data_IF_691203587783
#
_entry.id   IF_691203587783
#
_cell.length_a   1.000
_cell.length_b   1.000
_cell.length_c   1.000
_cell.angle_alpha   90.00
_cell.angle_beta   90.00
_cell.angle_gamma   90.00
#
_symmetry.space_group_name_H-M   'P 1'
#
loop_
_entity.id
_entity.type
_entity.pdbx_description
1 polymer ?
#
# COMPACT_ATOMS: atom_id res chain seq x y z
N UNK A 1 36.10 -13.43 -1.66
CA UNK A 1 35.41 -14.83 -2.19
C UNK A 1 34.13 -14.10 -2.46
N UNK A 2 33.63 -14.63 -3.62
CA UNK A 2 32.70 -14.81 -4.58
C UNK A 2 31.38 -15.01 -3.80
N UNK A 3 30.50 -14.62 -3.53
CA UNK A 3 29.10 -15.36 -3.47
C UNK A 3 28.62 -15.16 -4.71
N UNK A 4 28.82 -16.34 -5.50
CA UNK A 4 27.49 -17.03 -6.49
C UNK A 4 26.33 -16.56 -6.12
N UNK A 5 25.32 -15.85 -7.17
CA UNK A 5 24.17 -15.43 -6.66
C UNK A 5 23.78 -16.61 -6.90
N UNK A 6 23.06 -17.34 -6.03
CA UNK A 6 22.07 -18.36 -5.81
C UNK A 6 20.87 -18.37 -6.67
N UNK A 7 20.70 -19.36 -7.79
CA UNK A 7 19.51 -18.70 -8.67
C UNK A 7 18.28 -18.96 -7.92
N UNK A 8 17.41 -18.17 -6.92
CA UNK A 8 16.54 -18.25 -6.28
C UNK A 8 15.10 -18.67 -7.45
N UNK A 9 14.66 -20.07 -6.85
CA UNK A 9 13.75 -20.69 -7.50
C UNK A 9 11.94 -19.99 -7.58
N UNK A 10 11.80 -20.27 -8.97
CA UNK A 10 10.61 -19.70 -9.28
C UNK A 10 9.65 -20.28 -8.01
N UNK A 11 8.77 -19.18 -7.85
CA UNK A 11 7.10 -19.49 -7.06
C UNK A 11 5.92 -20.12 -8.26
N UNK A 12 5.52 -21.41 -7.74
CA UNK A 12 5.18 -22.26 -8.33
C UNK A 12 3.62 -22.05 -8.76
N UNK A 13 3.29 -21.27 -7.76
CA UNK A 13 1.94 -20.80 -7.88
C UNK A 13 1.89 -19.43 -9.12
N UNK A 14 2.98 -18.33 -8.81
CA UNK A 14 3.05 -17.15 -9.53
C UNK A 14 3.92 -16.35 -10.36
N UNK A 15 4.96 -17.56 -10.66
CA UNK A 15 5.96 -17.23 -11.36
C UNK A 15 6.89 -16.69 -11.34
N UNK A 16 6.88 -15.65 -9.59
CA UNK A 16 7.68 -14.63 -8.77
C UNK A 16 9.30 -15.69 -8.52
N UNK A 17 10.59 -15.03 -9.09
CA UNK A 17 11.58 -15.59 -8.53
C UNK A 17 11.48 -14.72 -6.72
N UNK A 18 12.52 -16.05 -5.90
CA UNK A 18 12.40 -16.05 -4.91
C UNK A 18 11.36 -16.60 -3.72
N UNK A 19 11.24 -18.09 -4.17
CA UNK A 19 10.06 -18.86 -3.15
C UNK A 19 11.74 -19.40 -2.30
N UNK A 20 11.05 -19.02 -1.14
CA UNK A 20 11.84 -19.11 0.20
C UNK A 20 10.54 -20.60 1.15
N UNK A 21 9.26 -20.39 0.90
CA UNK A 21 8.59 -20.79 1.56
C UNK A 21 8.43 -22.58 0.69
N UNK A 22 7.75 -23.55 1.54
CA UNK A 22 7.43 -24.88 0.39
C UNK A 22 5.98 -25.22 1.22
N UNK A 23 5.03 -25.17 -0.14
CA UNK A 23 3.81 -25.69 0.49
C UNK A 23 3.49 -27.38 -0.02
N UNK A 24 4.01 -28.41 1.03
CA UNK A 24 4.01 -30.11 0.47
C UNK A 24 5.29 -30.17 -0.28
N UNK A 25 5.56 -30.75 -1.30
CA UNK A 25 6.71 -30.68 -2.29
C UNK A 25 6.80 -28.76 -3.28
N UNK A 26 6.22 -28.34 -3.00
CA UNK A 26 5.80 -27.35 -4.04
C UNK A 26 6.62 -25.69 -3.66
N UNK A 27 7.67 -24.85 -4.19
CA UNK A 27 8.26 -23.94 -3.68
C UNK A 27 7.60 -22.92 -3.79
N UNK A 28 7.09 -22.13 -3.17
CA UNK A 28 6.42 -20.84 -2.80
C UNK A 28 7.06 -19.62 -2.48
N UNK A 29 6.52 -18.46 -2.74
CA UNK A 29 7.13 -17.20 -2.46
C UNK A 29 6.49 -17.02 -1.39
N UNK A 30 6.79 -15.91 0.06
CA UNK A 30 5.92 -15.60 1.27
C UNK A 30 4.44 -15.17 0.93
N UNK A 31 4.34 -14.38 -0.29
CA UNK A 31 2.89 -13.75 -0.46
C UNK A 31 1.91 -15.11 -0.67
N UNK A 32 2.43 -15.79 -1.12
CA UNK A 32 1.12 -17.36 -2.03
C UNK A 32 1.23 -17.87 -0.73
N UNK A 33 2.42 -18.41 0.51
CA UNK A 33 2.15 -18.44 1.58
C UNK A 33 1.32 -18.41 2.51
N UNK A 34 1.56 -16.66 2.45
CA UNK A 34 0.35 -15.91 3.26
C UNK A 34 -0.96 -15.87 2.92
N UNK A 35 -1.28 -15.99 1.31
CA UNK A 35 -2.35 -16.22 0.67
C UNK A 35 -3.15 -17.81 1.57
N UNK A 36 -2.14 -18.97 1.21
CA UNK A 36 -2.52 -19.72 1.91
C UNK A 36 -3.14 -19.82 2.83
N UNK A 37 -2.57 -19.10 4.47
CA UNK A 37 -2.74 -19.39 5.73
C UNK A 37 -4.10 -18.95 6.09
N UNK A 38 -4.35 -17.54 5.15
CA UNK A 38 -5.17 -16.66 5.59
C UNK A 38 -6.61 -18.15 5.18
N UNK A 39 -6.11 -18.49 3.45
CA UNK A 39 -7.57 -19.85 3.36
C UNK A 39 -7.80 -20.82 4.15
N UNK A 40 -6.95 -21.30 5.15
CA UNK A 40 -6.76 -22.18 5.92
C UNK A 40 -7.37 -21.65 7.14
N UNK A 41 -7.23 -20.25 7.46
CA UNK A 41 -7.62 -20.06 8.66
C UNK A 41 -8.94 -19.42 8.63
N UNK A 42 -9.53 -19.06 7.55
CA UNK A 42 -10.85 -18.42 7.13
C UNK A 42 -11.78 -19.88 7.32
N UNK A 43 -11.08 -21.15 6.78
CA UNK A 43 -12.28 -22.58 6.67
C UNK A 43 -12.07 -23.25 8.59
N UNK A 44 -10.66 -22.94 9.35
CA UNK A 44 -11.02 -23.10 10.90
C UNK A 44 -11.92 -22.53 11.54
N UNK A 45 -12.14 -21.43 10.97
CA UNK A 45 -13.07 -19.85 11.73
C UNK A 45 -14.29 -20.29 11.34
N UNK A 46 -14.56 -20.85 10.42
CA UNK A 46 -16.22 -21.19 10.51
C UNK A 46 -16.16 -22.21 10.65
N UNK A 47 -15.84 -23.56 10.67
CA UNK A 47 -16.08 -24.29 11.74
C UNK A 47 -15.78 -24.25 13.10
N UNK A 48 -15.20 -23.85 13.34
CA UNK A 48 -15.18 -23.22 14.96
C UNK A 48 -16.78 -22.29 15.18
N UNK A 49 -16.84 -21.30 14.41
CA UNK A 49 -18.18 -20.51 14.79
C UNK A 49 -19.41 -21.37 14.72
N UNK A 50 -19.29 -22.59 13.46
CA UNK A 50 -20.42 -23.71 13.67
C UNK A 50 -20.47 -24.41 14.46
N UNK A 51 -19.32 -25.11 15.31
CA UNK A 51 -19.20 -25.66 16.41
C UNK A 51 -19.61 -24.97 17.55
N UNK A 52 -19.34 -23.53 17.77
CA UNK A 52 -19.70 -22.71 18.81
C UNK A 52 -21.50 -22.42 18.77
N UNK A 53 -21.93 -22.63 17.99
CA UNK A 53 -23.42 -22.49 17.35
C UNK A 53 -24.55 -23.30 17.56
N UNK A 54 -23.76 -24.83 17.28
CA UNK A 54 -24.77 -26.12 17.27
C UNK A 54 -24.42 -26.11 19.03
N UNK A 55 -23.30 -25.41 19.96
CA UNK A 55 -23.10 -25.49 21.01
C UNK A 55 -23.90 -25.14 21.64
N UNK A 56 -24.48 -23.92 21.60
CA UNK A 56 -25.32 -23.20 21.90
C UNK A 56 -26.55 -23.06 21.90
N UNK A 57 -26.69 -24.36 20.63
CA UNK A 57 -28.40 -24.54 20.96
C UNK A 57 -28.70 -25.76 21.04
N UNK A 58 -27.29 -26.80 21.47
CA UNK A 58 -27.74 -27.69 22.42
C UNK A 58 -28.12 -27.41 24.09
N UNK A 59 -27.05 -26.33 24.33
CA UNK A 59 -27.54 -25.52 25.86
C UNK A 59 -28.77 -24.50 25.89
N UNK A 60 -29.28 -24.69 24.37
CA UNK A 60 -30.81 -24.27 24.84
C UNK A 60 -31.66 -25.32 25.04
N UNK A 61 -31.77 -26.27 24.32
CA UNK A 61 -32.24 -27.58 24.13
C UNK A 61 -32.54 -28.24 25.42
N UNK A 62 -31.15 -27.76 26.40
CA UNK A 62 -31.03 -29.08 27.36
C UNK A 62 -31.52 -28.39 28.52
N UNK A 63 -31.55 -26.82 28.84
CA UNK A 63 -31.78 -26.22 29.60
C UNK A 63 -31.70 -25.73 30.78
N UNK A 64 -31.02 -26.31 31.39
CA UNK A 64 -30.50 -26.68 32.92
C UNK A 64 -29.24 -28.05 32.62
N UNK A 65 -28.45 -26.86 32.54
CA UNK A 65 -27.11 -27.24 33.00
C UNK A 65 -25.48 -26.38 32.62
N UNK A 66 -24.17 -26.44 32.74
CA UNK A 66 -23.57 -25.68 32.70
C UNK A 66 -23.59 -25.34 30.91
N UNK A 67 -23.02 -24.12 30.84
CA UNK A 67 -22.65 -23.81 29.39
C UNK A 67 -21.89 -25.00 28.83
N UNK A 68 -22.15 -25.16 27.62
CA UNK A 68 -21.19 -26.35 26.78
C UNK A 68 -19.82 -25.58 26.60
N UNK A 69 -18.03 -25.86 26.71
CA UNK A 69 -17.07 -25.18 26.42
C UNK A 69 -17.14 -24.12 24.93
N UNK A 70 -16.59 -23.38 24.24
CA UNK A 70 -16.52 -22.21 23.01
C UNK A 70 -14.87 -22.09 22.64
N UNK A 71 -14.98 -22.97 21.53
CA UNK A 71 -13.94 -22.56 21.04
C UNK A 71 -13.52 -20.97 20.27
N UNK A 72 -12.59 -20.32 21.35
CA UNK A 72 -11.83 -19.17 20.90
C UNK A 72 -11.26 -19.03 19.65
N UNK A 73 -11.98 -18.38 18.69
CA UNK A 73 -11.36 -18.04 17.42
C UNK A 73 -10.60 -16.72 17.43
N UNK A 74 -8.97 -17.19 17.40
CA UNK A 74 -7.96 -16.10 16.84
C UNK A 74 -8.42 -15.13 16.22
N UNK A 75 -7.75 -14.15 15.80
CA UNK A 75 -7.66 -13.24 14.91
C UNK A 75 -6.95 -13.56 13.83
N UNK A 76 -7.31 -13.58 13.12
CA UNK A 76 -6.39 -13.52 11.19
C UNK A 76 -5.00 -13.61 11.32
N UNK A 77 -4.45 -14.49 10.64
CA UNK A 77 -2.95 -13.98 10.50
C UNK A 77 -3.25 -12.68 9.61
N UNK A 78 -2.12 -11.68 10.15
CA UNK A 78 -1.87 -10.55 9.56
C UNK A 78 -0.61 -10.91 9.01
N UNK A 79 -0.60 -9.90 7.59
CA UNK A 79 0.57 -9.89 6.35
C UNK A 79 2.01 -9.39 6.78
N UNK A 80 3.01 -9.90 6.85
CA UNK A 80 4.37 -10.21 7.41
C UNK A 80 4.42 -8.29 6.97
N UNK A 81 5.14 -7.45 7.41
CA UNK A 81 5.07 -5.71 7.67
C UNK A 81 5.98 -5.43 6.39
N UNK A 82 6.91 -6.49 5.98
CA UNK A 82 7.96 -6.19 5.32
C UNK A 82 7.64 -6.71 3.60
N UNK A 83 6.64 -6.89 3.26
CA UNK A 83 6.35 -7.45 1.73
C UNK A 83 6.34 -5.61 0.92
N UNK A 84 7.06 -4.83 0.92
CA UNK A 84 6.99 -4.18 -0.64
C UNK A 84 5.69 -3.42 -0.85
N UNK A 85 4.90 -3.50 0.06
CA UNK A 85 3.49 -2.32 0.21
C UNK A 85 4.25 -1.05 0.36
N UNK A 86 4.42 -0.12 -0.26
CA UNK A 86 4.84 1.59 0.57
C UNK A 86 3.39 1.62 0.65
N UNK A 87 3.00 1.13 1.78
CA UNK A 87 1.76 1.74 2.20
C UNK A 87 2.48 2.91 3.24
N UNK A 88 1.77 4.00 2.80
CA UNK A 88 1.53 5.55 3.37
C UNK A 88 0.47 4.71 4.50
N UNK A 89 1.15 4.94 5.76
CA UNK A 89 0.20 4.36 6.77
C UNK A 89 -0.32 5.94 7.62
N UNK A 90 -1.63 6.69 7.04
CA UNK A 90 -2.21 7.59 7.37
C UNK A 90 -2.68 7.57 8.67
N UNK A 91 -1.90 6.92 9.90
CA UNK A 91 -2.12 7.33 11.28
C UNK A 91 -2.38 8.42 12.09
N UNK A 92 -2.94 9.26 12.07
CA UNK A 92 -2.47 10.69 12.66
C UNK A 92 -4.89 11.39 12.53
N UNK A 93 -5.10 11.82 13.71
CA UNK A 93 -6.56 12.43 13.66
C UNK A 93 -6.35 13.43 13.01
N UNK A 94 -6.02 13.98 11.51
CA UNK A 94 -6.38 15.20 11.22
C UNK A 94 -7.27 14.64 9.74
N UNK A 95 -8.13 13.88 9.76
CA UNK A 95 -8.25 13.83 8.43
C UNK A 95 -9.82 14.35 8.68
N UNK A 96 -9.85 15.25 8.72
CA UNK A 96 -11.30 16.23 8.82
C UNK A 96 -11.77 16.92 7.43
N UNK A 97 -10.85 17.03 6.51
CA UNK A 97 -11.31 17.38 4.87
C UNK A 97 -9.91 16.99 3.71
N UNK A 98 -8.97 16.30 4.68
CA UNK A 98 -8.24 15.82 3.05
C UNK A 98 -9.44 14.55 2.32
N UNK A 99 -9.25 15.09 1.12
CA UNK A 99 -10.23 13.54 0.33
C UNK A 99 -9.64 12.19 0.22
N UNK A 100 -10.02 11.73 1.19
CA UNK A 100 -9.62 10.06 1.19
C UNK A 100 -9.28 8.99 -0.31
N UNK A 101 -9.99 9.68 -1.11
CA UNK A 101 -9.86 9.26 -2.55
C UNK A 101 -8.95 9.55 -3.24
N UNK A 102 -8.10 10.85 -3.07
CA UNK A 102 -6.96 11.48 -3.67
C UNK A 102 -5.85 10.63 -2.78
N UNK A 103 -6.05 10.05 -1.79
CA UNK A 103 -4.73 10.18 -1.23
C UNK A 103 -4.68 8.20 -2.03
N UNK A 104 -5.99 7.89 -2.05
CA UNK A 104 -5.82 5.94 -1.92
C UNK A 104 -5.61 5.90 -3.73
N UNK A 105 -5.72 7.14 -4.86
CA UNK A 105 -5.55 7.27 -6.21
C UNK A 105 -3.94 7.41 -6.61
N UNK A 106 -3.43 8.35 -5.74
CA UNK A 106 -2.02 8.30 -5.72
C UNK A 106 -1.21 7.08 -4.97
N UNK A 107 -1.66 6.53 -3.85
CA UNK A 107 -1.24 5.18 -3.57
C UNK A 107 -1.08 4.40 -4.64
N UNK A 108 -2.40 3.93 -5.33
CA UNK A 108 -2.29 3.31 -6.67
C UNK A 108 -1.35 3.24 -7.49
N UNK A 109 -1.66 4.71 -8.18
CA UNK A 109 -0.25 5.02 -9.16
C UNK A 109 0.93 5.14 -8.83
N UNK A 110 1.49 5.23 -7.92
CA UNK A 110 2.71 4.52 -7.34
C UNK A 110 3.20 3.28 -6.79
N UNK A 111 2.25 2.61 -6.71
CA UNK A 111 2.17 0.98 -7.11
C UNK A 111 2.46 0.67 -8.58
N UNK A 112 1.67 1.32 -9.31
CA UNK A 112 2.35 1.34 -10.91
C UNK A 112 3.19 1.60 -11.22
N UNK A 113 3.63 2.27 -10.66
CA UNK A 113 5.19 3.16 -10.79
C UNK A 113 6.16 2.21 -10.01
N UNK A 114 6.38 1.67 -9.03
CA UNK A 114 6.58 0.54 -8.42
C UNK A 114 7.43 -0.80 -9.24
N UNK A 115 5.87 -1.08 -9.73
CA UNK A 115 5.59 -2.46 -10.64
C UNK A 115 6.41 -1.92 -11.98
N UNK A 116 6.41 -0.76 -12.35
CA UNK A 116 7.11 -0.75 -13.90
C UNK A 116 8.79 -0.60 -13.85
N UNK A 117 9.29 -0.57 -12.17
CA UNK A 117 10.66 -0.63 -12.29
C UNK A 117 11.21 0.97 -11.93
N UNK A 118 9.94 1.87 -11.92
CA UNK A 118 10.60 3.42 -11.62
C UNK A 118 10.67 3.49 -10.13
N UNK A 119 11.13 2.68 -9.21
CA UNK A 119 11.20 2.47 -7.49
C UNK A 119 11.36 3.75 -7.00
N UNK A 120 12.95 4.81 -7.44
CA UNK A 120 13.18 5.98 -6.89
C UNK A 120 12.18 7.04 -6.79
N UNK A 121 11.81 7.22 -8.37
CA UNK A 121 10.48 8.26 -8.66
C UNK A 121 8.84 8.08 -7.45
N UNK A 122 8.76 6.60 -7.10
CA UNK A 122 7.44 5.94 -6.62
C UNK A 122 8.05 6.35 -5.02
N UNK A 123 9.19 6.03 -4.42
CA UNK A 123 9.67 6.70 -3.42
C UNK A 123 10.09 8.34 -3.19
N UNK A 124 10.15 8.69 -3.86
CA UNK A 124 9.90 10.22 -3.75
C UNK A 124 8.76 10.98 -3.91
N UNK A 125 7.99 10.81 -4.72
CA UNK A 125 6.63 11.30 -5.08
C UNK A 125 5.56 10.76 -3.49
N UNK A 126 6.30 9.26 -2.75
CA UNK A 126 5.42 8.92 -1.58
C UNK A 126 5.89 9.92 -0.36
N UNK A 127 7.72 10.10 -0.66
CA UNK A 127 7.98 11.11 0.35
C UNK A 127 7.45 12.62 0.32
N UNK A 128 7.30 13.31 -0.80
CA UNK A 128 6.71 14.62 -1.26
C UNK A 128 5.19 14.66 -0.69
N UNK A 129 4.82 13.93 -0.94
CA UNK A 129 3.01 13.39 -0.51
C UNK A 129 3.00 13.74 0.98
N UNK A 130 4.06 12.84 1.67
CA UNK A 130 4.23 12.72 3.57
C UNK A 130 4.31 13.99 3.75
N UNK A 131 5.06 14.75 3.15
CA UNK A 131 5.75 15.97 3.53
C UNK A 131 4.74 17.31 3.67
N UNK A 132 4.18 17.05 2.54
CA UNK A 132 2.87 18.13 2.38
C UNK A 132 1.35 17.37 3.11
N UNK A 133 1.02 16.21 3.54
CA UNK A 133 0.12 15.85 4.70
C UNK A 133 0.93 15.89 5.59
N UNK A 134 1.98 16.02 5.88
CA UNK A 134 2.27 16.45 7.55
C UNK A 134 3.05 17.98 7.98
N UNK A 135 2.91 18.77 7.14
CA UNK A 135 3.01 20.46 6.39
C UNK A 135 1.62 20.62 7.74
N UNK A 136 1.90 21.42 9.27
CA UNK A 136 1.52 22.49 9.73
C UNK A 136 1.78 23.75 9.56
N UNK A 137 2.23 24.22 8.43
CA UNK A 137 2.51 25.48 8.20
C UNK A 137 1.43 25.34 7.03
N UNK A 138 0.65 25.58 6.70
CA UNK A 138 -0.13 25.43 5.69
C UNK A 138 -1.90 24.97 5.95
N UNK A 139 -2.66 25.89 5.50
CA UNK A 139 -4.33 25.79 5.52
C UNK A 139 -4.39 24.58 4.96
N UNK A 140 -6.08 23.58 5.39
CA UNK A 140 -6.07 23.04 4.46
C UNK A 140 -6.30 22.57 3.28
N UNK A 141 -7.12 23.63 2.97
CA UNK A 141 -7.27 23.89 1.65
C UNK A 141 -6.34 23.94 0.56
N UNK A 142 -4.95 24.75 0.56
CA UNK A 142 -3.91 24.70 0.44
C UNK A 142 -3.06 23.39 -0.01
N UNK A 143 -3.31 22.71 1.02
CA UNK A 143 -2.87 21.39 1.69
C UNK A 143 -3.13 20.39 0.70
N UNK A 144 -4.74 20.70 0.51
CA UNK A 144 -5.38 19.72 -0.76
C UNK A 144 -5.65 20.09 -2.07
N UNK A 145 -5.23 21.34 -2.01
CA UNK A 145 -5.22 21.59 -3.69
C UNK A 145 -3.59 20.73 -3.97
N UNK A 146 -2.60 20.96 -3.24
CA UNK A 146 -1.34 20.68 -3.38
C UNK A 146 -1.26 19.05 -3.67
N UNK A 147 -2.13 18.33 -2.97
CA UNK A 147 -2.11 16.76 -2.67
C UNK A 147 -3.22 16.62 -4.62
N UNK A 148 -3.63 16.94 -4.82
CA UNK A 148 -4.53 16.83 -5.82
C UNK A 148 -3.98 16.75 -7.23
N UNK A 149 -2.86 18.27 -7.12
CA UNK A 149 -1.69 18.42 -8.06
C UNK A 149 -0.91 17.20 -8.27
N UNK A 150 -0.37 16.99 -7.17
CA UNK A 150 0.50 15.38 -6.62
C UNK A 150 -0.21 13.73 -7.56
N UNK A 151 -1.59 13.91 -7.24
CA UNK A 151 -2.26 12.71 -7.67
C UNK A 151 -2.69 12.73 -9.35
N UNK A 152 -2.17 14.14 -9.79
CA UNK A 152 -2.12 14.46 -10.86
C UNK A 152 -0.96 14.14 -12.10
N UNK A 153 0.15 14.28 -11.01
CA UNK A 153 1.26 14.25 -11.49
C UNK A 153 1.13 12.65 -11.29
N UNK A 154 1.05 11.89 -10.63
CA UNK A 154 1.24 10.11 -10.51
C UNK A 154 0.23 9.61 -11.13
N UNK A 155 -0.73 10.15 -11.65
CA UNK A 155 -1.32 9.75 -12.64
C UNK A 155 -0.96 9.40 -13.61
N UNK A 156 -0.30 10.87 -14.53
CA UNK A 156 0.39 11.01 -15.64
C UNK A 156 1.73 9.84 -15.43
N UNK A 157 2.79 9.89 -14.21
CA UNK A 157 3.84 9.60 -13.99
C UNK A 157 3.40 7.56 -14.42
N UNK A 158 1.82 7.17 -14.11
CA UNK A 158 1.74 6.03 -14.19
C UNK A 158 1.33 5.41 -15.34
N UNK A 159 0.76 6.53 -16.05
CA UNK A 159 0.20 6.15 -17.77
C UNK A 159 1.78 6.11 -18.61
N UNK A 160 1.62 5.33 -19.46
CA UNK A 160 2.22 5.20 -20.67
C UNK A 160 2.62 6.38 -21.21
N UNK A 161 3.62 6.26 -21.72
CA UNK A 161 4.34 7.85 -22.55
C UNK A 161 3.51 8.38 -23.29
N UNK A 162 2.77 7.13 -24.26
CA UNK A 162 2.49 8.04 -25.46
C UNK A 162 0.75 8.86 -24.92
N UNK A 163 0.35 7.84 -23.59
CA UNK A 163 -1.14 8.54 -23.14
C UNK A 163 -0.77 9.79 -21.90
N UNK A 164 0.36 10.26 -21.81
CA UNK A 164 0.29 11.80 -21.48
C UNK A 164 0.34 12.98 -22.24
N UNK A 165 -0.30 13.73 -21.19
CA UNK A 165 0.09 14.67 -21.28
C UNK A 165 0.57 16.09 -21.22
N UNK A 166 1.73 15.92 -22.09
CA UNK A 166 2.91 16.92 -21.56
C UNK A 166 2.83 18.46 -21.11
N UNK A 167 1.97 18.98 -22.05
CA UNK A 167 1.46 20.29 -21.54
C UNK A 167 0.66 20.10 -20.19
N UNK A 168 -0.03 19.22 -19.80
CA UNK A 168 -0.62 19.40 -18.29
C UNK A 168 0.51 18.94 -17.93
N UNK A 169 1.48 18.02 -17.87
CA UNK A 169 2.33 17.79 -16.74
C UNK A 169 3.46 19.18 -16.50
N UNK A 170 3.75 19.42 -17.57
CA UNK A 170 4.10 21.06 -17.83
C UNK A 170 3.86 22.11 -16.49
N UNK A 171 2.54 22.02 -16.81
CA UNK A 171 1.59 23.04 -16.17
C UNK A 171 1.56 22.88 -14.78
N UNK A 172 1.42 21.67 -14.50
CA UNK A 172 1.25 21.36 -13.05
C UNK A 172 2.14 21.24 -11.82
N UNK A 173 3.55 20.32 -12.87
CA UNK A 173 5.02 20.59 -11.83
C UNK A 173 5.00 21.74 -11.82
N UNK A 174 4.64 22.89 -12.46
CA UNK A 174 4.76 24.36 -12.28
C UNK A 174 4.08 24.84 -11.05
N UNK A 175 3.01 24.35 -10.69
CA UNK A 175 1.97 24.91 -9.61
C UNK A 175 2.48 24.13 -8.36
N UNK A 176 3.12 22.73 -8.86
CA UNK A 176 3.51 22.40 -7.28
C UNK A 176 4.80 23.32 -6.82
N UNK A 177 5.33 23.50 -7.95
CA UNK A 177 7.07 23.93 -7.35
C UNK A 177 6.43 25.85 -6.89
N UNK A 178 5.15 26.08 -7.49
CA UNK A 178 4.77 27.21 -6.52
C UNK A 178 4.08 27.08 -5.26
N UNK A 179 3.22 26.70 -5.03
CA UNK A 179 2.93 25.95 -4.20
C UNK A 179 3.86 25.33 -2.78
N UNK A 180 4.69 24.68 -3.05
CA UNK A 180 5.64 24.03 -2.61
C UNK A 180 6.77 24.86 -1.78
N UNK A 181 7.08 26.12 -2.55
CA UNK A 181 7.86 27.34 -2.74
C UNK A 181 7.52 27.80 -1.59
N UNK A 182 6.21 28.21 -1.62
CA UNK A 182 5.18 29.27 -0.36
C UNK A 182 4.95 28.42 1.12
N UNK A 183 5.26 26.83 0.55
CA UNK A 183 5.38 26.21 2.30
C UNK A 183 6.73 25.75 2.46
N UNK A 184 7.23 26.70 3.55
CA UNK A 184 8.62 25.85 4.21
C UNK A 184 8.51 24.59 4.45
N UNK A 185 8.02 23.93 4.87
CA UNK A 185 8.22 22.39 5.51
C UNK A 185 8.26 21.53 4.28
N UNK A 186 7.85 21.96 3.31
CA UNK A 186 7.52 21.17 1.91
C UNK A 186 8.75 21.70 0.62
N UNK A 187 9.24 22.75 0.94
CA UNK A 187 10.24 23.27 0.17
C UNK A 187 11.43 21.76 -0.07
N UNK A 188 11.66 21.51 0.97
CA UNK A 188 13.15 20.64 1.35
C UNK A 188 12.22 19.21 0.47
N UNK A 189 11.63 18.51 0.50
CA UNK A 189 11.12 17.55 -0.06
C UNK A 189 10.65 17.79 -1.59
N UNK A 190 10.30 19.08 -2.19
CA UNK A 190 10.12 19.38 -3.68
C UNK A 190 11.33 19.20 -4.02
N UNK A 191 12.48 19.96 -3.62
CA UNK A 191 14.02 20.45 -4.01
C UNK A 191 14.71 18.81 -4.04
N UNK A 192 14.05 18.14 -3.88
CA UNK A 192 14.39 16.49 -3.69
C UNK A 192 13.82 15.94 -5.25
N UNK A 193 12.83 16.23 -5.19
CA UNK A 193 11.58 15.38 -5.88
C UNK A 193 11.97 15.78 -7.53
N UNK A 194 11.81 17.66 -7.70
CA UNK A 194 12.00 18.02 -8.83
C UNK A 194 12.65 17.49 -9.75
N UNK A 195 14.36 17.31 -9.91
CA UNK A 195 15.03 16.69 -10.60
C UNK A 195 14.46 15.46 -11.26
N UNK A 196 14.38 14.54 -10.41
CA UNK A 196 13.54 13.49 -11.10
C UNK A 196 12.25 13.39 -11.56
N UNK A 197 11.53 14.38 -11.07
CA UNK A 197 10.21 14.39 -11.92
C UNK A 197 10.46 15.08 -13.28
N UNK A 198 11.02 16.15 -13.58
CA UNK A 198 11.72 16.85 -14.50
C UNK A 198 12.15 15.59 -15.60
N UNK A 199 13.38 14.57 -15.12
CA UNK A 199 14.02 13.72 -15.96
C UNK A 199 13.34 12.68 -16.39
N UNK A 200 12.19 12.27 -15.65
CA UNK A 200 10.84 11.31 -15.81
C UNK A 200 10.22 11.93 -16.78
N UNK A 201 9.95 13.05 -17.11
CA UNK A 201 8.83 13.66 -18.31
C UNK A 201 9.60 13.97 -19.46
N UNK A 202 10.70 14.44 -19.16
CA UNK A 202 11.62 14.94 -20.41
C UNK A 202 11.15 16.85 -20.35
N UNK A 203 10.85 17.11 -18.65
CA UNK A 203 10.56 18.66 -18.96
C UNK A 203 11.77 19.38 -18.40
#
# INVERSE_FOLDING_TARGET
>A
MNKKSEKRELCSQCGKRGAICTIGSEPVCIQCEHVFQQSRYMQFAQNAAMMNLASQELDAVVGIGPPSPRIAIPPAPVPPIYFNSQSVNVSGSTVGNINLGVARDIQSHLQVLTESGNVALSETLAELTNAILNAEDVDENSKNELVEQIALVTEQAAAKPDDRKPGQVKAIVGAIKEGADAISSVSGAWSAAEPMIRTFFGI
#
